data_IF_143361949236
#
_entry.id   IF_143361949236
#
_cell.length_a   1.000
_cell.length_b   1.000
_cell.length_c   1.000
_cell.angle_alpha   90.00
_cell.angle_beta   90.00
_cell.angle_gamma   90.00
#
_symmetry.space_group_name_H-M   'P 1'
#
loop_
_entity.id
_entity.type
_entity.pdbx_description
1 polymer ?
#
# COMPACT_ATOMS: atom_id res chain seq x y z
N UNK A 1 4.99 12.37 16.67
CA UNK A 1 5.49 13.27 15.77
C UNK A 1 6.11 13.77 15.85
N UNK A 2 8.03 13.81 14.74
CA UNK A 2 8.99 14.71 14.98
C UNK A 2 9.17 14.85 13.38
N UNK A 3 8.24 15.83 12.62
CA UNK A 3 8.51 15.81 11.48
C UNK A 3 9.23 17.12 10.55
N UNK A 4 10.18 17.37 9.76
CA UNK A 4 10.33 19.15 9.49
C UNK A 4 9.29 19.13 8.30
N UNK A 5 8.89 20.38 9.29
CA UNK A 5 7.52 21.45 7.52
C UNK A 5 8.02 21.02 6.28
N UNK A 6 7.24 20.76 5.49
CA UNK A 6 7.97 20.93 4.17
C UNK A 6 8.55 19.69 3.28
N UNK A 7 8.57 18.29 4.39
CA UNK A 7 8.94 17.11 4.15
C UNK A 7 7.63 16.08 3.90
N UNK A 8 7.62 15.03 3.42
CA UNK A 8 6.63 14.06 2.97
C UNK A 8 5.52 13.68 4.07
N UNK A 9 6.06 14.21 5.14
CA UNK A 9 4.64 13.56 6.40
C UNK A 9 4.74 15.15 7.31
N UNK A 10 4.16 15.84 6.54
CA UNK A 10 4.03 17.66 7.46
C UNK A 10 3.09 17.40 8.21
N UNK A 11 3.34 17.72 9.64
CA UNK A 11 2.00 17.80 10.78
C UNK A 11 0.37 18.13 10.25
N UNK A 12 0.91 19.11 9.52
CA UNK A 12 -0.19 19.78 8.81
C UNK A 12 -0.83 19.03 8.21
N UNK A 13 -0.42 17.95 7.33
CA UNK A 13 -1.24 17.14 6.47
C UNK A 13 -1.93 15.93 7.73
N UNK A 14 -0.81 15.23 8.65
CA UNK A 14 -1.80 14.57 9.70
C UNK A 14 -2.38 15.25 10.01
N UNK A 15 -2.89 16.42 10.71
CA UNK A 15 -3.97 17.05 11.26
C UNK A 15 -5.12 17.10 10.58
N UNK A 16 -5.05 17.70 9.33
CA UNK A 16 -6.21 17.48 8.26
C UNK A 16 -6.71 16.32 7.94
N UNK A 17 -5.99 15.11 8.00
CA UNK A 17 -6.06 14.01 7.97
C UNK A 17 -6.86 12.99 8.88
N UNK A 18 -6.54 13.65 10.26
CA UNK A 18 -7.03 13.06 11.31
C UNK A 18 -8.55 13.64 11.85
N UNK A 19 -8.48 15.29 11.59
CA UNK A 19 -9.61 15.77 12.14
C UNK A 19 -10.82 15.31 11.06
N UNK A 20 -10.40 14.91 9.93
CA UNK A 20 -11.16 14.11 8.69
C UNK A 20 -12.46 12.96 9.73
N UNK A 21 -10.83 11.81 10.09
CA UNK A 21 -11.25 10.43 10.32
C UNK A 21 -12.16 10.64 11.42
N UNK A 22 -11.85 11.75 12.43
CA UNK A 22 -12.69 11.74 13.72
C UNK A 22 -14.02 12.13 13.38
N UNK A 23 -13.96 13.29 12.53
CA UNK A 23 -15.80 13.53 12.36
C UNK A 23 -16.66 12.39 11.87
N UNK A 24 -15.60 11.40 11.09
CA UNK A 24 -16.04 9.70 10.72
C UNK A 24 -16.25 8.76 12.10
N UNK A 25 -16.24 9.47 12.80
CA UNK A 25 -16.23 8.53 14.28
C UNK A 25 -14.88 7.30 13.96
N UNK A 26 -14.18 7.79 13.49
CA UNK A 26 -12.44 6.56 13.70
C UNK A 26 -11.61 6.81 14.12
N UNK A 27 -10.70 6.35 14.36
CA UNK A 27 -9.39 6.13 15.34
C UNK A 27 -8.34 6.41 14.88
N UNK A 28 -8.40 8.17 15.18
CA UNK A 28 -6.87 8.52 14.38
C UNK A 28 -6.36 9.37 15.96
N UNK A 29 -5.15 8.90 15.97
CA UNK A 29 -4.40 9.73 17.60
C UNK A 29 -4.52 10.94 17.43
N UNK A 30 -5.17 11.24 18.79
CA UNK A 30 -5.45 12.87 18.96
C UNK A 30 -4.57 13.64 19.42
N UNK A 31 -4.36 14.48 18.52
CA UNK A 31 -3.27 15.86 19.39
C UNK A 31 -3.04 16.63 20.37
N UNK A 32 -2.55 15.77 21.05
CA UNK A 32 -2.44 16.14 22.80
C UNK A 32 -2.15 17.74 22.43
N UNK A 33 -0.99 18.24 22.34
CA UNK A 33 0.16 18.95 22.18
C UNK A 33 0.18 19.24 20.36
N UNK A 34 0.69 20.81 19.87
CA UNK A 34 0.93 20.69 18.23
C UNK A 34 2.26 21.78 18.48
N UNK A 35 3.04 21.79 17.54
CA UNK A 35 4.14 22.78 17.75
C UNK A 35 4.74 22.81 16.19
N UNK A 36 3.55 22.99 15.36
CA UNK A 36 3.67 22.74 13.51
C UNK A 36 4.90 23.92 13.06
N UNK A 37 5.11 24.92 13.74
CA UNK A 37 5.95 25.44 13.11
C UNK A 37 7.59 24.80 12.95
N UNK A 38 7.84 23.70 14.47
CA UNK A 38 8.94 23.50 14.66
C UNK A 38 8.52 22.03 14.06
N UNK A 39 7.84 20.95 13.56
CA UNK A 39 7.77 19.89 13.14
C UNK A 39 6.92 18.80 14.37
N UNK A 40 6.08 19.05 15.36
CA UNK A 40 6.34 18.42 16.24
C UNK A 40 4.53 18.42 16.73
N UNK A 41 4.48 17.21 17.27
CA UNK A 41 2.89 16.46 17.60
C UNK A 41 3.20 15.83 18.71
N UNK A 42 2.35 16.27 19.78
CA UNK A 42 2.18 15.00 21.20
C UNK A 42 0.75 14.25 20.58
N UNK A 43 1.01 12.85 20.45
CA UNK A 43 -0.10 12.22 19.89
C UNK A 43 -0.40 11.40 21.11
N UNK A 44 -2.28 10.97 21.39
CA UNK A 44 -2.47 9.74 22.13
C UNK A 44 -1.97 8.47 21.95
N UNK A 45 -1.69 7.81 23.09
CA UNK A 45 -1.24 6.28 22.83
C UNK A 45 -2.24 5.49 22.34
N UNK A 46 -2.16 4.36 21.13
CA UNK A 46 -2.86 3.60 20.96
C UNK A 46 -2.44 2.21 21.51
N UNK A 47 -1.31 1.98 22.18
CA UNK A 47 -0.86 1.24 23.05
C UNK A 47 -0.63 0.08 21.69
N UNK A 48 -0.10 -1.23 22.30
CA UNK A 48 0.86 -2.49 21.54
C UNK A 48 -0.16 -3.03 20.46
N UNK A 49 -1.30 -2.55 20.57
CA UNK A 49 -2.51 -3.87 19.84
C UNK A 49 -2.02 -4.11 18.58
N UNK A 50 -0.67 -4.08 17.74
CA UNK A 50 -0.49 -4.35 16.02
C UNK A 50 -0.73 -4.92 15.77
N UNK A 51 -2.26 -5.18 14.83
CA UNK A 51 -2.65 -5.84 13.93
C UNK A 51 -1.80 -7.24 14.00
N UNK A 52 -0.64 -7.07 12.95
CA UNK A 52 0.32 -8.09 12.69
C UNK A 52 1.14 -8.94 13.82
N UNK A 53 1.15 -8.60 14.85
CA UNK A 53 1.71 -8.53 16.60
C UNK A 53 0.65 -9.83 17.36
N UNK A 54 -1.09 -9.31 16.50
CA UNK A 54 -1.98 -10.02 17.49
C UNK A 54 -1.68 -11.19 16.94
N UNK A 55 -2.32 -11.34 15.25
CA UNK A 55 -1.96 -12.44 14.07
C UNK A 55 -0.90 -13.19 14.01
N UNK A 56 0.20 -12.82 14.32
CA UNK A 56 1.19 -13.76 14.75
C UNK A 56 1.38 -14.54 16.18
N UNK A 57 0.42 -13.83 16.88
CA UNK A 57 0.38 -14.84 18.53
C UNK A 57 -0.64 -15.50 18.35
N UNK A 58 -1.97 -15.02 17.30
CA UNK A 58 -2.92 -16.04 17.10
C UNK A 58 -3.61 -15.89 15.74
N UNK A 59 -2.99 -16.90 14.87
CA UNK A 59 -3.53 -16.99 13.52
C UNK A 59 -5.01 -16.83 13.74
N UNK A 60 -6.51 -17.18 14.61
CA UNK A 60 -7.10 -17.25 14.52
C UNK A 60 -8.33 -15.88 14.34
N UNK A 61 -7.04 -14.98 15.14
CA UNK A 61 -7.49 -13.10 15.32
C UNK A 61 -7.48 -13.07 13.39
N UNK A 62 -6.82 -13.19 12.46
CA UNK A 62 -6.45 -12.85 11.07
C UNK A 62 -7.85 -12.18 10.97
N UNK A 63 -8.93 -13.09 10.24
CA UNK A 63 -10.09 -12.85 9.73
C UNK A 63 -10.70 -11.74 10.34
N UNK A 64 -11.31 -11.97 11.67
CA UNK A 64 -12.10 -11.20 12.27
C UNK A 64 -11.38 -9.56 12.43
N UNK A 65 -9.77 -9.02 12.65
CA UNK A 65 -9.46 -8.10 12.68
C UNK A 65 -9.38 -7.55 11.35
N UNK A 66 -8.80 -8.12 10.07
CA UNK A 66 -8.99 -7.86 8.83
C UNK A 66 -10.02 -7.34 8.58
N UNK A 67 -11.52 -8.59 8.81
CA UNK A 67 -12.99 -7.74 8.58
C UNK A 67 -12.85 -6.58 8.95
N UNK A 68 -12.64 -5.94 10.55
CA UNK A 68 -12.91 -4.79 11.02
C UNK A 68 -12.32 -3.79 10.50
N UNK A 69 -11.08 -4.16 9.71
CA UNK A 69 -10.31 -3.20 9.18
C UNK A 69 -11.24 -3.13 7.80
N UNK A 70 -11.29 -3.97 6.92
CA UNK A 70 -12.04 -3.81 5.67
C UNK A 70 -13.64 -3.14 6.11
N UNK A 71 -14.57 -3.06 6.91
CA UNK A 71 -15.81 -2.74 7.68
C UNK A 71 -15.24 -0.98 8.13
N UNK A 72 -13.70 -0.72 8.31
CA UNK A 72 -13.26 0.77 8.41
C UNK A 72 -13.68 1.32 7.32
N UNK A 73 -12.54 0.64 6.09
CA UNK A 73 -12.66 1.21 4.71
C UNK A 73 -13.46 1.08 4.23
N UNK A 74 -14.78 0.39 4.29
CA UNK A 74 -15.93 0.63 3.41
C UNK A 74 -16.67 1.85 4.36
N UNK A 75 -16.22 1.92 5.54
CA UNK A 75 -17.70 3.21 6.11
C UNK A 75 -16.76 4.38 5.54
N UNK A 76 -14.80 4.37 5.45
CA UNK A 76 -14.44 5.92 5.27
C UNK A 76 -14.37 6.18 3.53
N UNK A 77 -14.97 5.02 2.91
CA UNK A 77 -14.71 5.37 1.51
C UNK A 77 -16.37 6.01 1.36
N UNK A 78 -17.07 5.72 2.08
CA UNK A 78 -18.81 6.18 2.08
C UNK A 78 -18.86 7.60 2.16
N UNK A 79 -18.19 8.43 2.48
CA UNK A 79 -17.85 9.70 2.87
C UNK A 79 -16.98 10.30 2.06
N UNK A 80 -17.17 11.89 1.61
CA UNK A 80 -16.45 12.44 0.54
C UNK A 80 -15.22 12.75 1.02
N UNK A 81 -14.27 12.52 0.63
CA UNK A 81 -12.83 12.86 0.88
C UNK A 81 -12.14 14.49 0.87
N UNK A 82 -11.54 15.01 2.14
CA UNK A 82 -11.29 16.01 2.41
C UNK A 82 -11.02 16.89 0.38
N UNK A 83 -11.40 18.02 0.80
CA UNK A 83 -10.99 19.05 -0.65
C UNK A 83 -9.59 18.84 -0.42
N UNK A 84 -8.81 19.12 -1.72
CA UNK A 84 -8.07 19.38 -2.01
C UNK A 84 -6.40 18.56 -2.10
N UNK A 85 -6.77 17.26 -1.66
CA UNK A 85 -5.96 16.03 -1.49
C UNK A 85 -5.88 15.44 -3.05
N UNK A 86 -4.37 15.19 -3.50
CA UNK A 86 -3.78 15.08 -4.66
C UNK A 86 -4.26 13.93 -5.05
N UNK A 87 -4.65 13.76 -6.66
CA UNK A 87 -5.62 13.23 -7.57
C UNK A 87 -4.61 12.99 -8.56
N UNK A 88 -3.61 11.41 -8.47
CA UNK A 88 -2.82 11.04 -9.17
C UNK A 88 -3.86 10.65 -10.28
N UNK A 89 -3.13 10.59 -11.87
CA UNK A 89 -4.43 9.82 -12.84
C UNK A 89 -3.82 8.57 -13.37
N UNK A 90 -4.28 7.64 -14.03
CA UNK A 90 -3.74 6.32 -14.02
C UNK A 90 -2.57 6.63 -15.35
N UNK A 91 -1.97 7.81 -15.44
CA UNK A 91 -0.56 8.11 -16.11
C UNK A 91 0.62 8.04 -14.93
N UNK A 92 0.16 8.47 -13.76
CA UNK A 92 1.09 8.88 -12.50
C UNK A 92 1.26 7.67 -12.15
N UNK A 93 0.33 6.74 -11.84
CA UNK A 93 0.20 5.60 -11.12
C UNK A 93 1.10 4.63 -12.36
N UNK A 94 0.87 4.25 -13.23
CA UNK A 94 1.97 3.38 -14.53
C UNK A 94 3.33 4.20 -14.62
N UNK A 95 3.85 5.34 -14.53
CA UNK A 95 5.08 5.77 -14.08
C UNK A 95 5.48 5.13 -12.56
N UNK A 96 4.63 5.43 -11.33
CA UNK A 96 5.31 5.00 -10.39
C UNK A 96 5.44 3.42 -10.31
N UNK A 97 4.97 2.62 -11.11
CA UNK A 97 5.03 1.25 -11.51
C UNK A 97 6.27 0.70 -11.85
N UNK A 98 6.91 1.95 -12.71
CA UNK A 98 8.21 1.67 -13.83
C UNK A 98 9.17 1.90 -12.49
N UNK A 99 9.17 1.76 -11.32
CA UNK A 99 10.32 1.92 -10.41
C UNK A 99 10.76 0.38 -10.40
N UNK A 100 10.31 -0.66 -10.50
CA UNK A 100 10.44 -2.35 -11.09
C UNK A 100 11.77 -2.09 -11.87
N UNK A 101 11.59 -2.01 -13.13
CA UNK A 101 12.62 -1.55 -14.56
C UNK A 101 13.82 -0.89 -14.16
N UNK A 102 13.45 0.18 -13.16
CA UNK A 102 14.53 1.36 -13.19
C UNK A 102 15.40 1.15 -12.00
N UNK A 103 14.87 0.30 -10.39
CA UNK A 103 15.76 0.16 -9.96
C UNK A 103 15.95 -1.63 -9.74
N UNK A 104 14.82 -2.66 -9.49
CA UNK A 104 15.24 -3.91 -9.40
C UNK A 104 15.61 -4.50 -10.67
N UNK A 105 15.19 -4.16 -11.79
CA UNK A 105 15.53 -5.01 -13.15
C UNK A 105 17.24 -4.42 -13.64
N UNK A 106 17.27 -2.96 -13.57
CA UNK A 106 18.37 -2.38 -13.59
C UNK A 106 19.60 -3.16 -12.91
N UNK A 107 19.42 -3.49 -11.45
CA UNK A 107 20.50 -3.43 -10.90
C UNK A 107 20.98 -5.44 -10.88
N UNK A 108 19.97 -6.24 -11.76
CA UNK A 108 20.48 -7.31 -11.81
C UNK A 108 20.84 -7.45 -13.23
N UNK A 109 20.15 -6.51 -14.08
CA UNK A 109 20.58 -6.71 -15.71
C UNK A 109 21.73 -5.67 -15.85
N UNK A 110 22.19 -4.73 -14.46
CA UNK A 110 23.49 -3.94 -15.18
C UNK A 110 22.81 -2.52 -16.52
N UNK A 111 21.50 -2.57 -16.35
CA UNK A 111 20.97 -1.38 -17.05
C UNK A 111 19.61 -1.61 -17.34
N UNK A 112 18.93 -0.32 -17.14
CA UNK A 112 17.12 -0.21 -17.29
C UNK A 112 17.16 -1.06 -18.45
N UNK A 113 15.80 -2.02 -18.98
CA UNK A 113 15.31 -2.41 -19.79
C UNK A 113 14.36 -1.46 -20.63
N UNK A 114 14.22 -1.74 -21.72
CA UNK A 114 12.95 -0.45 -22.46
C UNK A 114 11.71 -1.03 -21.59
N UNK A 115 11.09 -0.25 -20.97
CA UNK A 115 9.97 -0.43 -20.34
C UNK A 115 8.68 0.43 -20.83
N UNK A 116 8.73 1.13 -21.65
CA UNK A 116 7.89 1.95 -22.29
C UNK A 116 6.88 0.75 -22.45
N UNK A 117 6.85 -0.17 -23.43
CA UNK A 117 5.56 -1.20 -23.85
C UNK A 117 4.83 -1.77 -22.05
N UNK A 118 5.83 -1.65 -21.14
CA UNK A 118 4.91 -2.10 -19.69
C UNK A 118 4.43 -0.91 -19.25
N UNK A 119 4.71 0.15 -19.43
CA UNK A 119 4.52 1.53 -19.02
C UNK A 119 2.97 1.81 -19.59
N UNK A 120 2.64 1.57 -21.07
CA UNK A 120 1.72 1.86 -21.83
C UNK A 120 0.68 0.65 -21.41
N UNK A 121 0.92 -0.58 -20.99
CA UNK A 121 0.05 -1.44 -21.05
C UNK A 121 -0.60 -1.24 -19.40
N UNK A 122 0.43 -1.15 -18.46
CA UNK A 122 -0.01 -0.78 -17.27
C UNK A 122 -0.97 0.92 -16.82
N UNK A 123 -0.77 1.39 -17.85
CA UNK A 123 -1.64 3.08 -18.11
C UNK A 123 -3.03 2.30 -18.65
N UNK A 124 -2.94 1.56 -19.81
CA UNK A 124 -4.13 1.06 -20.34
C UNK A 124 -4.99 0.57 -19.21
N UNK A 125 -4.25 -0.92 -18.94
CA UNK A 125 -5.63 -1.30 -17.80
C UNK A 125 -6.05 -0.74 -16.23
N UNK A 126 -5.21 -0.06 -16.36
CA UNK A 126 -5.62 0.96 -15.08
C UNK A 126 -6.78 2.34 -15.92
N UNK A 127 -6.44 2.92 -16.87
CA UNK A 127 -7.77 3.95 -17.73
C UNK A 127 -9.12 2.64 -17.64
N UNK A 128 -8.82 1.48 -18.02
CA UNK A 128 -9.86 0.92 -18.45
C UNK A 128 -10.85 -0.22 -17.25
N UNK A 129 -9.65 -0.19 -16.12
CA UNK A 129 -10.24 -1.30 -15.25
C UNK A 129 -10.39 -0.37 -13.67
N UNK A 130 -9.29 1.06 -13.52
CA UNK A 130 -9.46 0.93 -11.81
C UNK A 130 -8.99 2.73 -12.12
N UNK A 131 -10.15 3.56 -13.26
CA UNK A 131 -10.02 4.91 -13.32
C UNK A 131 -11.04 5.27 -13.04
N UNK A 132 -12.26 4.71 -12.34
CA UNK A 132 -13.62 4.80 -11.65
C UNK A 132 -13.49 6.33 -10.72
N UNK A 133 -14.53 5.68 -9.70
CA UNK A 133 -14.83 6.63 -8.89
C UNK A 133 -13.51 6.84 -7.31
N UNK A 134 -13.85 8.01 -7.37
CA UNK A 134 -12.55 8.56 -6.67
C UNK A 134 -12.65 8.15 -5.16
N UNK A 135 -12.28 8.27 -4.05
CA UNK A 135 -12.27 8.11 -2.95
C UNK A 135 -11.41 8.31 -1.87
N UNK A 136 -11.07 8.87 -0.76
CA UNK A 136 -10.04 8.53 0.09
C UNK A 136 -9.46 7.53 0.30
N UNK A 137 -7.93 7.22 -0.06
CA UNK A 137 -7.41 6.07 -0.03
C UNK A 137 -5.62 6.79 1.03
N UNK A 138 -5.67 5.91 1.98
CA UNK A 138 -4.81 6.32 3.14
C UNK A 138 -3.33 5.65 2.69
N UNK A 139 -3.24 4.83 2.08
CA UNK A 139 -1.91 4.63 0.91
C UNK A 139 -0.87 3.25 1.69
N UNK A 140 -0.81 3.67 3.02
CA UNK A 140 -0.13 2.99 4.04
C UNK A 140 -1.18 1.82 4.71
N UNK A 141 -2.27 1.21 4.27
CA UNK A 141 -3.08 0.68 5.50
C UNK A 141 -3.10 -1.20 4.97
N UNK A 142 -2.04 -1.10 5.74
CA UNK A 142 -1.74 -2.56 6.36
C UNK A 142 -1.49 -2.91 7.95
N UNK A 143 -1.68 -3.88 8.04
CA UNK A 143 -1.99 -4.58 9.54
C UNK A 143 -0.10 -4.16 10.67
N UNK A 144 0.40 -3.55 9.93
CA UNK A 144 1.46 -2.62 10.86
C UNK A 144 1.21 -1.20 11.23
N UNK A 145 -0.05 -1.02 10.59
CA UNK A 145 -0.09 0.25 10.79
C UNK A 145 -1.47 0.54 11.19
N UNK A 146 -1.99 -0.38 12.15
CA UNK A 146 -3.91 -0.64 12.38
C UNK A 146 -3.18 -1.28 14.18
N UNK A 147 -4.19 -0.81 14.60
CA UNK A 147 -4.07 -1.18 16.33
C UNK A 147 -5.37 -1.55 16.69
N UNK A 148 -5.04 -2.70 17.47
CA UNK A 148 -6.67 -2.62 17.84
C UNK A 148 -6.65 -1.87 19.29
N UNK A 149 -8.09 -1.85 19.75
CA UNK A 149 -8.10 -0.77 20.65
C UNK A 149 -9.30 -1.68 21.10
N UNK A 150 -9.25 -2.79 21.90
CA UNK A 150 -10.10 -3.48 22.67
C UNK A 150 -11.80 -2.67 23.62
N UNK A 151 -11.23 -1.44 24.09
CA UNK A 151 -11.97 -0.70 24.78
C UNK A 151 -12.68 0.28 24.34
N UNK A 152 -12.40 0.63 22.63
CA UNK A 152 -12.91 1.62 21.84
C UNK A 152 -14.32 0.37 21.79
N UNK A 153 -15.52 0.93 21.33
CA UNK A 153 -16.57 0.28 20.64
C UNK A 153 -16.84 0.14 18.64
N UNK A 154 -17.16 -1.18 18.36
CA UNK A 154 -17.82 -0.68 17.04
C UNK A 154 -16.39 -0.46 16.23
N UNK A 155 -16.35 0.12 14.83
CA UNK A 155 -15.21 0.61 13.83
C UNK A 155 -13.99 1.34 14.77
N UNK A 156 -14.13 2.08 15.97
CA UNK A 156 -13.17 2.55 16.29
C UNK A 156 -12.58 1.73 17.08
N UNK A 157 -12.81 0.72 17.10
CA UNK A 157 -11.21 -0.33 18.10
C UNK A 157 -10.47 -0.72 16.56
N UNK A 158 -10.25 0.01 15.45
CA UNK A 158 -9.67 0.18 14.51
C UNK A 158 -8.70 1.17 14.66
N UNK A 159 -7.64 1.59 15.27
CA UNK A 159 -6.52 2.38 15.25
C UNK A 159 -5.65 2.45 13.80
N UNK A 160 -6.04 3.61 13.45
CA UNK A 160 -5.13 3.89 11.78
C UNK A 160 -3.74 5.03 12.39
N UNK A 161 -2.83 4.71 11.91
CA UNK A 161 -1.48 5.27 11.98
C UNK A 161 -1.06 5.19 10.40
N UNK A 162 -0.04 6.53 9.88
CA UNK A 162 0.62 6.94 8.78
C UNK A 162 -0.20 7.01 7.83
N UNK A 163 -1.54 7.67 8.01
CA UNK A 163 -2.24 8.36 7.01
C UNK A 163 -2.21 9.22 6.37
N UNK A 164 -1.33 10.09 6.62
CA UNK A 164 -0.68 11.74 6.43
C UNK A 164 -0.13 11.62 4.84
N UNK A 165 -0.23 10.55 4.41
CA UNK A 165 -0.18 10.67 3.10
C UNK A 165 -1.61 10.41 1.87
N UNK A 166 -2.68 10.15 2.38
CA UNK A 166 -3.37 10.71 2.33
C UNK A 166 -4.38 11.06 0.99
N UNK A 167 -4.34 10.28 0.14
CA UNK A 167 -4.66 11.13 -1.10
C UNK A 167 -6.41 10.49 -1.91
N UNK A 168 -6.58 11.17 -3.06
CA UNK A 168 -7.73 10.84 -3.83
C UNK A 168 -7.24 9.19 -4.42
N UNK A 169 -7.87 8.06 -4.49
CA UNK A 169 -7.38 7.06 -5.40
C UNK A 169 -9.37 6.31 -5.67
N UNK A 170 -8.49 4.60 -5.77
CA UNK A 170 -9.67 3.98 -6.02
C UNK A 170 -9.82 2.92 -5.14
N UNK A 171 -11.06 3.00 -4.74
CA UNK A 171 -11.45 1.76 -3.94
C UNK A 171 -10.53 0.62 -2.92
N UNK A 172 -10.44 0.06 -4.04
CA UNK A 172 -9.43 -1.12 -4.41
C UNK A 172 -8.27 -1.10 -3.46
N UNK A 173 -7.23 0.25 -3.37
CA UNK A 173 -6.42 0.23 -3.28
C UNK A 173 -5.97 0.17 -2.00
N UNK A 174 -6.45 0.17 -1.08
CA UNK A 174 -6.01 0.04 0.73
C UNK A 174 -6.50 -0.76 0.51
N UNK A 175 -6.98 -2.04 0.56
CA UNK A 175 -7.70 -3.53 0.21
C UNK A 175 -6.60 -4.39 0.02
N UNK A 176 -6.16 -3.87 -1.50
CA UNK A 176 -5.19 -4.70 -2.14
C UNK A 176 -3.63 -4.28 -1.07
N UNK A 177 -3.64 -3.13 -0.23
CA UNK A 177 -2.22 -2.68 0.68
C UNK A 177 -2.82 -3.33 1.98
N UNK A 178 -3.90 -4.18 2.21
CA UNK A 178 -4.02 -4.82 2.92
C UNK A 178 -3.72 -6.53 3.06
N UNK A 179 -4.35 -6.96 1.91
CA UNK A 179 -4.34 -8.59 1.95
C UNK A 179 -3.48 -8.63 0.38
N UNK A 180 -2.91 -8.22 -0.02
CA UNK A 180 -1.37 -8.12 -0.64
C UNK A 180 -0.10 -7.71 0.38
N UNK A 181 -0.03 -8.04 1.51
CA UNK A 181 0.11 -6.85 2.10
C UNK A 181 1.95 -7.81 1.85
N UNK A 182 3.58 -7.05 1.72
CA UNK A 182 4.55 -7.53 1.55
C UNK A 182 5.13 -8.40 2.81
N UNK A 183 4.87 -7.90 3.68
CA UNK A 183 5.23 -8.15 4.92
C UNK A 183 5.08 -9.60 5.68
N UNK A 184 3.66 -9.71 5.30
CA UNK A 184 3.30 -11.04 6.27
C UNK A 184 2.10 -11.83 5.12
N UNK A 185 2.32 -13.36 5.10
CA UNK A 185 1.44 -14.04 4.26
C UNK A 185 0.34 -13.89 4.77
N UNK A 186 -1.13 -13.44 4.38
CA UNK A 186 -2.63 -13.05 4.24
C UNK A 186 -3.13 -14.39 4.30
N UNK A 187 -3.97 -14.95 4.58
CA UNK A 187 -4.29 -16.04 3.97
C UNK A 187 -5.57 -16.05 2.69
N UNK A 188 -5.31 -17.21 2.03
CA UNK A 188 -5.88 -16.91 0.93
C UNK A 188 -7.71 -17.56 1.28
N UNK A 189 -7.80 -17.82 2.32
CA UNK A 189 -9.50 -17.99 2.76
C UNK A 189 -9.76 -16.52 3.05
N UNK A 190 -8.86 -15.92 3.94
CA UNK A 190 -8.72 -13.85 4.41
C UNK A 190 -8.89 -13.05 3.41
N UNK A 191 -8.43 -13.49 2.29
CA UNK A 191 -8.05 -12.68 0.70
C UNK A 191 -9.91 -12.91 0.16
N UNK A 192 -9.67 -14.15 -0.05
CA UNK A 192 -11.04 -14.57 -0.41
C UNK A 192 -12.60 -13.76 0.06
N UNK A 193 -12.76 -14.11 1.34
CA UNK A 193 -13.75 -13.65 1.93
C UNK A 193 -13.97 -12.37 2.26
N UNK A 194 -12.51 -11.77 2.32
CA UNK A 194 -12.43 -10.14 2.71
C UNK A 194 -12.95 -9.61 1.09
N UNK A 195 -12.35 -9.98 -0.08
CA UNK A 195 -12.63 -9.42 -1.28
C UNK A 195 -13.91 -9.66 -1.98
N UNK A 196 -14.82 -11.16 -1.77
CA UNK A 196 -16.29 -11.21 -1.37
C UNK A 196 -17.05 -10.41 -0.79
N UNK A 197 -16.77 -9.99 0.19
CA UNK A 197 -17.41 -8.62 1.25
C UNK A 197 -16.86 -7.26 0.52
N UNK A 198 -16.21 -6.94 0.06
CA UNK A 198 -15.71 -5.20 -0.33
C UNK A 198 -16.32 -5.23 -1.95
N UNK A 199 -16.05 -6.29 -2.70
CA UNK A 199 -17.10 -6.70 -4.09
C UNK A 199 -18.46 -6.87 -4.42
N UNK A 200 -19.01 -7.21 -3.27
CA UNK A 200 -20.40 -7.82 -3.49
C UNK A 200 -21.19 -7.17 -4.59
N UNK A 201 -21.09 -5.79 -4.42
CA UNK A 201 -21.96 -4.96 -5.39
C UNK A 201 -21.37 -4.22 -7.08
N UNK A 202 -20.36 -4.80 -7.39
CA UNK A 202 -19.40 -4.24 -8.29
C UNK A 202 -18.76 -5.16 -9.48
N UNK A 203 -19.81 -5.64 -10.59
CA UNK A 203 -18.51 -6.50 -10.97
C UNK A 203 -17.53 -6.42 -11.93
N UNK A 204 -16.98 -4.89 -11.88
CA UNK A 204 -15.78 -4.86 -12.39
C UNK A 204 -14.47 -4.82 -11.20
N UNK A 205 -15.20 -5.36 -9.66
CA UNK A 205 -14.26 -4.96 -8.90
C UNK A 205 -12.75 -6.23 -9.18
N UNK A 206 -13.22 -7.44 -9.28
CA UNK A 206 -11.79 -8.44 -9.55
C UNK A 206 -11.31 -8.25 -10.60
N UNK A 207 -11.12 -7.38 -11.70
CA UNK A 207 -10.78 -6.55 -12.31
C UNK A 207 -9.88 -5.58 -11.86
N UNK A 208 -10.02 -4.73 -11.25
CA UNK A 208 -9.90 -3.39 -10.46
C UNK A 208 -8.53 -3.51 -9.73
N UNK A 209 -8.96 -4.92 -8.45
CA UNK A 209 -8.61 -5.61 -7.72
C UNK A 209 -7.05 -6.08 -8.26
N UNK A 210 -7.14 -7.29 -9.08
CA UNK A 210 -6.13 -7.51 -9.68
C UNK A 210 -4.96 -6.48 -10.57
N UNK A 211 -5.81 -5.21 -11.29
CA UNK A 211 -4.90 -4.03 -11.84
C UNK A 211 -3.92 -3.51 -10.72
N UNK A 212 -4.67 -3.31 -9.92
CA UNK A 212 -4.08 -1.91 -8.51
C UNK A 212 -2.94 -3.15 -8.06
N UNK A 213 -3.50 -4.41 -7.42
CA UNK A 213 -2.50 -5.43 -7.25
C UNK A 213 -0.98 -5.44 -8.46
N UNK A 214 -1.17 -5.81 -9.11
CA UNK A 214 -0.09 -5.43 -10.01
C UNK A 214 0.50 -4.16 -10.44
N UNK A 215 0.45 -3.19 -10.16
CA UNK A 215 0.42 -1.86 -9.93
C UNK A 215 1.29 -1.93 -8.87
N UNK A 216 0.89 -1.80 -7.47
CA UNK A 216 1.51 -1.63 -6.82
C UNK A 216 2.41 -2.86 -5.83
N UNK A 217 2.22 -3.65 -6.53
CA UNK A 217 3.55 -4.84 -6.27
C UNK A 217 4.86 -4.31 -7.94
N UNK A 218 4.40 -3.72 -8.72
CA UNK A 218 5.77 -3.45 -9.58
C UNK A 218 6.28 -2.09 -8.76
N UNK A 219 5.32 -1.46 -8.12
CA UNK A 219 6.08 -0.18 -7.35
C UNK A 219 6.91 -0.53 -6.20
N UNK A 220 6.72 -1.69 -5.62
CA UNK A 220 7.18 -1.72 -4.15
C UNK A 220 8.56 -2.33 -4.62
N UNK A 221 8.18 -3.69 -5.35
CA UNK A 221 9.56 -4.65 -5.97
C UNK A 221 10.64 -3.79 -6.49
N UNK A 222 10.46 -2.58 -6.77
CA UNK A 222 11.11 -1.13 -7.29
C UNK A 222 11.82 -0.46 -5.87
N UNK A 223 10.45 -0.24 -5.06
CA UNK A 223 11.00 0.36 -4.11
C UNK A 223 12.32 -0.17 -3.18
N UNK A 224 11.60 -1.32 -2.89
CA UNK A 224 12.44 -2.21 -2.09
C UNK A 224 14.13 -2.08 -2.62
N UNK A 225 14.26 -2.61 -3.67
CA UNK A 225 15.34 -2.29 -4.18
C UNK A 225 16.02 -0.67 -4.47
N UNK A 226 15.33 0.14 -4.97
CA UNK A 226 15.71 1.42 -4.39
C UNK A 226 16.16 1.82 -2.95
N UNK A 227 15.58 1.39 -2.00
CA UNK A 227 15.59 1.46 -0.42
C UNK A 227 17.26 0.97 0.29
N UNK A 228 17.56 -0.82 -0.66
CA UNK A 228 18.61 -0.67 -0.95
C UNK A 228 19.93 -0.22 -1.35
N UNK A 229 19.51 -0.18 -2.51
CA UNK A 229 20.90 0.54 -3.41
C UNK A 229 21.07 1.91 -3.33
N UNK A 230 20.23 2.70 -2.64
CA UNK A 230 20.64 3.89 -2.31
C UNK A 230 20.00 4.36 -1.19
N UNK A 231 19.39 3.85 0.02
CA UNK A 231 19.02 4.31 1.58
C UNK A 231 19.81 2.85 2.41
N UNK A 232 20.49 2.09 1.61
CA UNK A 232 21.60 1.39 2.72
C UNK A 232 20.32 0.16 3.34
N UNK A 233 19.28 -0.24 3.19
CA UNK A 233 18.20 -1.20 3.34
C UNK A 233 18.42 -2.32 2.85
N UNK A 234 19.31 -3.26 3.23
CA UNK A 234 19.08 -4.56 2.93
C UNK A 234 17.80 -5.52 3.14
N UNK A 235 17.35 -5.19 4.30
CA UNK A 235 16.54 -5.73 4.88
C UNK A 235 15.14 -6.32 4.24
N UNK A 236 15.24 -5.33 2.96
CA UNK A 236 13.77 -4.95 2.30
C UNK A 236 13.65 -6.11 1.13
N UNK A 237 14.93 -6.33 0.79
CA UNK A 237 15.15 -7.61 -0.44
C UNK A 237 14.49 -8.92 -0.16
N UNK A 238 14.42 -9.59 1.27
CA UNK A 238 14.01 -10.92 1.45
C UNK A 238 12.28 -10.96 1.17
N UNK A 239 11.78 -9.78 0.72
CA UNK A 239 10.36 -9.72 1.16
C UNK A 239 9.56 -9.81 -0.18
N UNK A 240 10.82 -8.90 -0.91
CA UNK A 240 10.75 -9.15 -2.78
C UNK A 240 10.26 -10.52 -3.23
N UNK A 241 10.36 -11.69 -2.82
CA UNK A 241 9.53 -12.67 -3.81
C UNK A 241 8.16 -12.81 -3.14
N UNK A 242 7.35 -12.73 -1.84
CA UNK A 242 5.97 -12.26 -1.63
C UNK A 242 5.62 -11.64 -2.63
N UNK A 243 6.19 -10.61 -2.95
CA UNK A 243 5.46 -9.47 -3.56
C UNK A 243 5.77 -9.41 -4.97
N UNK A 244 6.86 -9.91 -5.07
CA UNK A 244 6.49 -11.12 -6.75
C UNK A 244 5.60 -11.98 -6.97
N UNK A 245 5.26 -13.25 -5.66
CA UNK A 245 4.12 -13.92 -5.64
C UNK A 245 2.35 -12.98 -6.53
N UNK A 246 2.76 -12.21 -5.35
CA UNK A 246 1.58 -11.57 -5.59
C UNK A 246 1.50 -10.63 -7.09
N UNK A 247 2.58 -10.25 -7.65
CA UNK A 247 2.37 -10.02 -8.90
C UNK A 247 1.96 -11.18 -10.27
N UNK A 248 2.72 -11.89 -9.73
CA UNK A 248 2.24 -13.06 -10.74
C UNK A 248 1.11 -13.70 -11.01
N UNK A 249 0.26 -13.98 -9.34
CA UNK A 249 -1.35 -13.81 -9.33
C UNK A 249 -2.04 -12.81 -9.88
N UNK A 250 -1.71 -11.48 -9.72
CA UNK A 250 -2.80 -10.47 -10.29
C UNK A 250 -2.25 -10.75 -11.75
N UNK A 251 -1.61 -11.17 -12.44
CA UNK A 251 -1.33 -10.99 -13.87
C UNK A 251 -1.50 -12.27 -14.40
N UNK A 252 -2.30 -13.36 -13.66
CA UNK A 252 -2.77 -14.29 -14.28
C UNK A 252 -4.19 -13.53 -14.66
N UNK A 253 -4.86 -12.77 -14.08
CA UNK A 253 -6.06 -12.36 -14.20
C UNK A 253 -6.30 -11.72 -15.87
N UNK A 254 -7.68 -12.24 -16.55
CA UNK A 254 -7.35 -12.12 -17.96
C UNK A 254 -7.17 -10.57 -18.47
N UNK A 255 -7.46 -9.27 -17.50
CA UNK A 255 -7.68 -8.66 -18.16
C UNK A 255 -6.55 -7.72 -18.34
N UNK A 256 -5.35 -8.30 -17.78
CA UNK A 256 -3.74 -7.99 -17.53
C UNK A 256 -3.02 -8.44 -18.24
N UNK A 257 -3.65 -9.59 -19.62
CA UNK A 257 -2.76 -10.24 -20.22
C UNK A 257 -1.98 -9.13 -21.35
N UNK A 258 -1.85 -8.53 -21.21
CA UNK A 258 -0.85 -7.06 -22.10
C UNK A 258 0.34 -6.80 -21.04
N UNK A 259 -0.49 -6.91 -19.73
CA UNK A 259 0.73 -6.12 -18.63
C UNK A 259 1.50 -7.75 -18.55
N UNK A 260 0.97 -8.70 -18.20
CA UNK A 260 1.78 -9.78 -18.34
C UNK A 260 2.99 -10.04 -19.15
N UNK A 261 2.23 -10.10 -20.92
CA UNK A 261 3.27 -10.05 -21.58
C UNK A 261 4.69 -9.07 -21.69
N UNK A 262 4.14 -8.05 -21.37
CA UNK A 262 5.16 -6.95 -21.09
C UNK A 262 5.71 -6.93 -20.22
N UNK A 263 5.61 -7.20 -18.78
CA UNK A 263 5.93 -7.58 -17.63
C UNK A 263 7.34 -8.57 -17.64
N UNK A 264 7.50 -9.46 -18.99
CA UNK A 264 8.59 -10.23 -19.52
C UNK A 264 10.18 -9.70 -19.06
N UNK A 265 9.94 -8.67 -19.03
CA UNK A 265 11.35 -7.44 -19.33
C UNK A 265 11.97 -8.09 -17.82
N UNK A 266 11.24 -8.17 -16.84
CA UNK A 266 11.55 -8.50 -15.34
C UNK A 266 12.26 -9.55 -14.83
N UNK A 267 13.15 -9.92 -14.18
CA UNK A 267 13.55 -11.13 -13.81
C UNK A 267 13.34 -11.46 -12.70
N UNK A 268 13.03 -12.72 -12.77
CA UNK A 268 12.41 -13.45 -11.18
C UNK A 268 13.30 -13.34 -9.85
N UNK A 269 13.05 -12.86 -8.88
CA UNK A 269 13.41 -13.17 -7.66
C UNK A 269 14.53 -13.88 -7.15
N UNK A 270 15.04 -14.43 -7.78
CA UNK A 270 16.11 -15.94 -7.61
C UNK A 270 17.09 -15.28 -6.66
N UNK A 271 17.60 -16.23 -5.56
CA UNK A 271 18.17 -16.13 -4.60
C UNK A 271 19.66 -15.02 -5.18
N UNK A 272 19.86 -16.03 -6.51
CA UNK A 272 21.63 -15.04 -7.21
C UNK A 272 21.09 -13.45 -7.63
N UNK A 273 19.96 -13.07 -8.10
CA UNK A 273 19.15 -11.66 -8.83
C UNK A 273 19.00 -10.83 -7.22
N UNK A 274 19.07 -11.37 -6.32
CA UNK A 274 18.39 -10.69 -4.72
C UNK A 274 19.52 -10.54 -4.24
N UNK A 275 20.90 -11.68 -4.26
CA UNK A 275 22.12 -11.30 -3.67
C UNK A 275 23.01 -10.31 -4.70
N UNK A 276 22.28 -10.00 -6.31
CA UNK A 276 23.41 -8.94 -6.89
C UNK A 276 22.79 -7.48 -7.01
N UNK A 277 21.99 -7.49 -6.13
CA UNK A 277 21.60 -6.27 -5.77
C UNK A 277 21.67 -6.04 -4.48
N UNK A 278 22.01 -6.71 -3.33
CA UNK A 278 22.41 -6.62 -2.03
C UNK A 278 24.01 -6.26 -2.15
N UNK A 279 24.93 -6.91 -3.03
CA UNK A 279 26.16 -6.60 -3.53
C UNK A 279 26.49 -4.98 -4.06
N UNK A 280 25.19 -3.99 -4.11
CA UNK A 280 25.06 -2.82 -4.56
C UNK A 280 24.35 -1.82 -3.62
N UNK A 281 24.17 -2.59 -2.33
CA UNK A 281 23.44 -1.85 -1.75
C UNK A 281 24.53 -0.50 -0.98
N UNK A 282 23.61 0.72 -0.96
CA UNK A 282 24.43 1.66 -0.12
C UNK A 282 24.96 1.23 0.97
N UNK A 283 26.46 1.59 1.91
CA UNK A 283 26.76 1.41 2.76
C UNK A 283 26.58 2.37 3.66
N UNK A 284 26.12 3.60 3.34
CA UNK A 284 26.00 4.73 4.08
C UNK A 284 24.92 5.76 3.66
N UNK A 285 23.59 5.76 4.01
CA UNK A 285 22.46 7.15 3.94
C UNK A 285 22.83 7.64 3.67
#
# INVERSE_FOLDING_TARGET
>A
MDAPPGKGDDPADFLKISDHLHRLHLSAPQAIAKDTANGFLLLEDFGDGVFARLVANDPNQELPLYKAAVETLLHLQRHAAPAGLPDLSAKDWAEAAMFAPRFYAAAILGQEPNHAPLQTAVETALRRHADGPRVLILRDFHAENLIWLPRRQHLRRVGLLDFQLGQMGQPAYDLVSLLQDARRDVSAETETALCAMFGQDDPGFAAAYAVLGAQRALRIIGIFARLCLHGGKPGYLPLIPRVWAHLQRNLAHPALSDVAKASAILPPPTEENLQRIARQCARHP
#
